data_IF_673802696989
#
_entry.id   IF_673802696989
#
_cell.length_a   1.000
_cell.length_b   1.000
_cell.length_c   1.000
_cell.angle_alpha   90.00
_cell.angle_beta   90.00
_cell.angle_gamma   90.00
#
_symmetry.space_group_name_H-M   'P 1'
#
loop_
_entity.id
_entity.type
_entity.pdbx_description
1 polymer ?
#
# COMPACT_ATOMS: atom_id res chain seq x y z
N UNK A 1 -7.87 -11.29 17.94
CA UNK A 1 -7.64 -11.04 16.21
C UNK A 1 -6.76 -9.25 16.50
N UNK A 2 -5.47 -9.49 15.87
CA UNK A 2 -4.70 -7.90 15.96
C UNK A 2 -5.39 -7.32 14.60
N UNK A 3 -5.78 -6.27 15.50
CA UNK A 3 -5.83 -5.56 14.48
C UNK A 3 -4.96 -4.62 13.36
N UNK A 4 -5.06 -5.06 11.82
CA UNK A 4 -3.87 -4.78 10.98
C UNK A 4 -3.71 -3.42 10.89
N UNK A 5 -2.39 -3.30 10.94
CA UNK A 5 -1.68 -1.89 11.02
C UNK A 5 -1.86 -1.45 9.83
N UNK A 6 -1.74 -0.19 9.98
CA UNK A 6 -1.64 0.53 8.73
C UNK A 6 -0.34 0.78 7.88
N UNK A 7 -0.24 0.08 7.13
CA UNK A 7 1.36 1.10 6.18
C UNK A 7 1.46 2.39 5.78
N UNK A 8 -0.10 2.41 5.13
CA UNK A 8 0.17 3.82 4.48
C UNK A 8 -1.72 3.96 4.99
N UNK A 9 -1.66 5.60 4.98
CA UNK A 9 -3.03 6.34 4.95
C UNK A 9 -2.93 7.48 4.38
N UNK A 10 -4.00 7.56 3.17
CA UNK A 10 -4.16 8.38 2.19
C UNK A 10 -5.58 8.94 1.81
N UNK A 11 -5.62 9.86 0.75
CA UNK A 11 -6.79 10.13 -0.17
C UNK A 11 -6.65 9.64 -1.54
N UNK A 12 -7.85 8.55 -2.02
CA UNK A 12 -7.62 8.52 -3.15
C UNK A 12 -8.94 9.12 -3.67
N UNK A 13 -8.31 9.78 -4.48
CA UNK A 13 -9.58 10.14 -5.73
C UNK A 13 -10.48 9.77 -7.02
N UNK A 14 -11.54 9.22 -7.19
CA UNK A 14 -12.41 8.68 -8.33
C UNK A 14 -13.70 9.41 -8.24
N UNK A 15 -12.87 9.70 -9.70
CA UNK A 15 -14.45 10.90 -10.43
C UNK A 15 -13.90 12.21 -9.65
N UNK A 16 -15.30 12.50 -9.31
CA UNK A 16 -15.23 14.22 -8.03
C UNK A 16 -15.49 13.67 -6.97
N UNK A 17 -15.44 12.40 -6.65
CA UNK A 17 -14.83 11.93 -4.73
C UNK A 17 -13.91 11.17 -4.31
N UNK A 18 -13.58 12.74 -3.29
CA UNK A 18 -12.27 11.91 -2.57
C UNK A 18 -12.85 10.89 -1.18
N UNK A 19 -12.08 9.99 -1.37
CA UNK A 19 -12.06 8.86 -0.31
C UNK A 19 -10.86 9.06 0.64
N UNK A 20 -10.78 8.70 2.12
CA UNK A 20 -9.58 8.17 2.65
C UNK A 20 -10.01 6.61 2.42
N UNK A 21 -8.26 6.60 2.38
CA UNK A 21 -8.22 4.93 2.26
C UNK A 21 -6.74 4.63 3.06
N UNK A 22 -6.79 3.60 3.50
CA UNK A 22 -6.27 3.17 4.18
C UNK A 22 -5.29 1.35 4.04
N UNK A 23 -4.24 1.43 3.17
CA UNK A 23 -3.51 0.28 3.32
C UNK A 23 -2.72 -0.78 3.93
N UNK A 24 -3.59 -2.03 4.13
CA UNK A 24 -3.10 -2.97 5.15
C UNK A 24 -3.10 -3.82 4.58
N UNK A 25 -1.47 -4.78 5.36
CA UNK A 25 -0.90 -5.99 4.27
C UNK A 25 -0.29 -5.65 3.50
N UNK A 26 0.55 -4.98 3.27
CA UNK A 26 1.67 -4.48 2.11
C UNK A 26 2.35 -5.61 2.21
N UNK A 27 2.86 -6.67 1.25
CA UNK A 27 3.77 -7.69 0.83
C UNK A 27 4.54 -7.00 0.33
N UNK A 28 5.84 -6.67 1.19
CA UNK A 28 7.28 -5.93 0.29
C UNK A 28 7.95 -7.44 -0.36
N UNK A 29 7.52 -7.76 -1.63
CA UNK A 29 8.65 -8.91 -2.14
C UNK A 29 10.40 -8.03 -2.28
N UNK A 30 11.15 -8.65 -1.36
CA UNK A 30 12.20 -8.37 -1.27
C UNK A 30 13.38 -9.44 -2.12
N UNK A 31 12.85 -9.59 -3.65
CA UNK A 31 13.59 -10.39 -4.23
C UNK A 31 14.94 -9.38 -4.88
N UNK A 32 16.47 -10.12 -5.20
CA UNK A 32 17.30 -9.90 -5.32
C UNK A 32 17.48 -9.37 -7.18
N UNK A 33 17.14 -8.68 -7.31
CA UNK A 33 16.67 -7.70 -8.79
C UNK A 33 18.52 -7.90 -9.20
N UNK A 34 19.18 -9.50 -9.67
CA UNK A 34 20.46 -9.06 -10.21
C UNK A 34 19.91 -8.62 -11.78
N UNK A 35 20.27 -7.02 -11.72
CA UNK A 35 20.27 -6.01 -13.00
C UNK A 35 21.47 -6.77 -13.40
N UNK A 36 21.45 -7.01 -15.00
CA UNK A 36 22.55 -7.45 -15.32
C UNK A 36 22.93 -6.01 -16.20
N UNK A 37 23.70 -5.48 -15.80
CA UNK A 37 24.96 -4.68 -16.91
C UNK A 37 25.60 -5.01 -17.89
#
# INVERSE_FOLDING_TARGET
>A
MAAPRAVWKGFLKVGSVTCGVKLVGATTEAGKVHSKS
#
